data_IF_191301625807
#
_entry.id   IF_191301625807
#
_cell.length_a   1.000
_cell.length_b   1.000
_cell.length_c   1.000
_cell.angle_alpha   90.00
_cell.angle_beta   90.00
_cell.angle_gamma   90.00
#
_symmetry.space_group_name_H-M   'P 1'
#
loop_
_entity.id
_entity.type
_entity.pdbx_description
1 polymer ?
#
# COMPACT_ATOMS: atom_id res chain seq x y z
N UNK A 1 -29.23 51.48 49.54
CA UNK A 1 -27.63 51.73 49.14
C UNK A 1 -26.95 50.64 50.22
N UNK A 2 -26.39 49.57 49.43
CA UNK A 2 -25.81 49.20 48.27
C UNK A 2 -24.89 47.96 48.66
N UNK A 3 -25.43 47.09 48.84
CA UNK A 3 -25.00 45.64 47.95
C UNK A 3 -23.98 45.28 47.65
N UNK A 4 -24.28 43.63 48.26
CA UNK A 4 -22.50 42.81 48.32
C UNK A 4 -22.16 42.61 46.86
N UNK A 5 -20.86 43.38 46.75
CA UNK A 5 -20.20 42.86 45.57
C UNK A 5 -19.31 41.42 46.17
N UNK A 6 -20.23 40.38 45.46
CA UNK A 6 -19.32 38.99 45.13
C UNK A 6 -18.98 38.78 43.95
N UNK A 7 -17.88 39.09 43.81
CA UNK A 7 -17.48 38.48 41.87
C UNK A 7 -16.66 37.03 41.84
N UNK A 8 -18.11 36.51 40.87
CA UNK A 8 -18.12 34.90 40.93
C UNK A 8 -18.07 35.47 39.75
N UNK A 9 -16.82 35.18 39.53
CA UNK A 9 -16.40 35.26 37.64
C UNK A 9 -17.08 33.62 37.20
N UNK A 10 -18.16 33.60 36.63
CA UNK A 10 -19.00 32.51 36.24
C UNK A 10 -18.96 32.97 34.29
N UNK A 11 -18.25 32.57 33.51
CA UNK A 11 -19.19 31.27 32.16
C UNK A 11 -19.58 32.55 31.43
N UNK A 12 -19.31 32.77 29.68
CA UNK A 12 -19.88 31.80 29.00
C UNK A 12 -18.65 31.97 27.92
N UNK A 13 -17.84 31.65 27.33
CA UNK A 13 -17.55 31.85 26.02
C UNK A 13 -18.78 31.17 24.69
N UNK A 14 -19.44 32.05 24.57
CA UNK A 14 -20.07 32.29 23.03
C UNK A 14 -20.02 31.11 22.50
N UNK A 15 -20.92 30.75 22.24
CA UNK A 15 -21.59 29.75 21.24
C UNK A 15 -21.25 30.37 20.21
N UNK A 16 -21.23 30.04 18.97
CA UNK A 16 -21.86 29.40 17.94
C UNK A 16 -22.71 30.05 16.90
N UNK A 17 -22.15 29.81 15.46
CA UNK A 17 -23.07 29.55 14.49
C UNK A 17 -23.37 31.18 13.99
N UNK A 18 -23.08 31.14 12.52
CA UNK A 18 -23.62 31.35 11.33
C UNK A 18 -23.71 32.91 11.09
N UNK A 19 -23.09 33.16 10.21
CA UNK A 19 -23.62 34.31 8.58
C UNK A 19 -22.67 34.08 7.38
N UNK A 20 -23.37 33.45 6.09
CA UNK A 20 -22.47 33.56 4.80
C UNK A 20 -22.05 34.87 4.44
N UNK A 21 -20.51 35.16 3.94
CA UNK A 21 -20.54 35.20 2.45
C UNK A 21 -18.77 35.13 1.77
N UNK A 22 -19.03 34.62 0.98
CA UNK A 22 -17.71 35.42 -0.25
C UNK A 22 -16.26 35.88 0.44
N UNK A 23 -15.51 34.97 0.63
CA UNK A 23 -14.25 35.36 0.04
C UNK A 23 -13.29 34.12 -0.36
N UNK A 24 -13.00 34.21 -1.75
CA UNK A 24 -12.45 33.38 -2.25
C UNK A 24 -10.60 32.98 -1.44
N UNK A 25 -10.60 31.88 -0.44
CA UNK A 25 -9.00 31.88 -0.05
C UNK A 25 -9.09 30.16 -0.57
N UNK A 26 -7.50 29.74 -0.89
CA UNK A 26 -7.25 28.65 -1.57
C UNK A 26 -7.20 27.52 0.41
N UNK A 27 -8.47 26.73 -0.33
CA UNK A 27 -8.08 25.33 0.41
C UNK A 27 -6.89 25.37 0.53
N UNK A 28 -6.15 24.99 1.53
CA UNK A 28 -4.89 24.05 1.06
C UNK A 28 -5.23 22.76 0.71
N UNK A 29 -5.37 22.45 -0.64
CA UNK A 29 -5.13 21.15 -1.22
C UNK A 29 -4.31 20.50 -0.97
N UNK A 30 -4.87 19.32 0.23
CA UNK A 30 -4.04 18.35 0.59
C UNK A 30 -3.41 17.64 -0.99
N UNK A 31 -2.87 18.08 -1.50
CA UNK A 31 -1.54 17.54 -2.96
C UNK A 31 -1.69 15.90 -2.09
N UNK A 32 -2.76 15.15 -2.86
CA UNK A 32 -2.48 13.85 -2.95
C UNK A 32 -1.66 13.95 -3.76
N UNK A 33 -0.62 13.82 -3.30
CA UNK A 33 0.87 13.79 -4.46
C UNK A 33 0.75 12.79 -4.95
N UNK A 34 0.51 12.46 -6.43
CA UNK A 34 0.17 11.84 -7.11
C UNK A 34 1.95 10.47 -7.67
N UNK A 35 1.04 9.87 -6.17
CA UNK A 35 2.35 9.23 -5.56
C UNK A 35 2.60 7.82 -6.82
N UNK A 36 4.34 8.42 -7.69
CA UNK A 36 4.43 7.11 -8.40
C UNK A 36 4.16 5.80 -7.54
N UNK A 37 3.89 4.78 -8.36
CA UNK A 37 3.45 3.30 -7.93
C UNK A 37 5.79 3.13 -7.13
N UNK A 38 5.03 2.49 -5.93
CA UNK A 38 6.29 2.59 -5.20
C UNK A 38 6.29 1.38 -5.53
N UNK A 39 8.00 1.28 -6.25
CA UNK A 39 8.52 -0.04 -6.56
C UNK A 39 9.27 -0.96 -5.57
N UNK A 40 9.27 -2.11 -6.02
CA UNK A 40 9.97 -3.09 -5.10
C UNK A 40 11.53 -3.41 -5.20
N UNK A 41 12.02 -3.22 -4.07
CA UNK A 41 13.29 -3.06 -3.87
C UNK A 41 14.12 -4.81 -4.99
N UNK A 42 15.17 -4.75 -5.70
CA UNK A 42 15.01 -5.59 -6.79
C UNK A 42 15.71 -7.57 -5.52
N UNK A 43 16.62 -6.50 -4.39
CA UNK A 43 17.06 -7.47 -3.57
C UNK A 43 16.03 -8.10 -2.54
N UNK A 44 14.75 -8.14 -3.02
CA UNK A 44 13.95 -8.33 -2.29
C UNK A 44 13.21 -9.47 -3.13
N UNK A 45 13.14 -9.69 -4.33
CA UNK A 45 12.63 -10.50 -5.16
C UNK A 45 13.83 -11.61 -5.95
N UNK A 46 12.99 -12.76 -5.84
CA UNK A 46 14.24 -13.87 -6.27
C UNK A 46 13.57 -14.02 -8.14
N UNK A 47 14.30 -14.43 -8.59
CA UNK A 47 13.55 -15.23 -10.07
C UNK A 47 13.67 -16.58 -9.76
N UNK A 48 12.55 -17.08 -10.46
CA UNK A 48 11.99 -18.59 -10.49
C UNK A 48 11.61 -18.69 -11.90
N UNK A 49 12.76 -19.65 -12.57
CA UNK A 49 12.63 -20.24 -14.04
C UNK A 49 11.92 -21.32 -13.83
N UNK A 50 11.00 -21.43 -14.96
CA UNK A 50 10.52 -22.66 -15.21
C UNK A 50 9.89 -23.25 -16.62
N UNK A 51 10.06 -23.93 -17.31
CA UNK A 51 10.13 -24.44 -18.78
C UNK A 51 10.88 -23.10 -19.59
N UNK A 52 12.21 -22.72 -19.30
CA UNK A 52 12.82 -21.66 -19.81
C UNK A 52 11.91 -20.68 -19.63
N UNK A 53 11.46 -20.06 -19.05
CA UNK A 53 10.60 -19.00 -18.32
C UNK A 53 10.76 -18.61 -17.60
N UNK A 54 11.06 -17.12 -17.49
CA UNK A 54 11.70 -16.49 -16.11
C UNK A 54 10.33 -15.57 -15.70
N UNK A 55 10.45 -15.72 -14.15
CA UNK A 55 9.21 -14.58 -13.39
C UNK A 55 9.99 -13.99 -12.14
N UNK A 56 9.51 -12.90 -11.65
CA UNK A 56 10.10 -12.48 -10.36
C UNK A 56 8.60 -12.43 -9.55
N UNK A 57 9.21 -13.18 -8.04
CA UNK A 57 8.61 -13.33 -6.98
C UNK A 57 8.94 -12.89 -5.90
N UNK A 58 7.73 -12.10 -4.99
CA UNK A 58 8.42 -11.77 -3.62
C UNK A 58 8.00 -12.78 -2.36
N UNK A 59 8.62 -13.54 -1.96
CA UNK A 59 8.49 -14.02 -0.59
C UNK A 59 8.18 -13.24 0.45
N UNK A 60 7.47 -14.22 0.96
CA UNK A 60 6.82 -13.21 2.16
C UNK A 60 6.85 -14.56 3.16
N UNK A 61 6.66 -13.58 4.49
CA UNK A 61 6.37 -14.47 5.74
C UNK A 61 5.19 -13.94 6.54
N UNK A 62 4.36 -14.70 7.04
CA UNK A 62 3.04 -13.88 7.86
C UNK A 62 2.60 -15.68 8.65
N UNK A 63 1.50 -15.70 9.64
CA UNK A 63 1.25 -16.46 10.59
C UNK A 63 0.85 -17.74 10.06
N UNK A 64 0.85 -17.60 8.90
CA UNK A 64 0.70 -19.15 8.40
C UNK A 64 1.74 -19.74 7.43
N UNK A 65 3.11 -19.14 8.00
CA UNK A 65 4.64 -19.35 7.19
C UNK A 65 4.85 -18.50 6.43
N UNK A 66 5.59 -19.42 5.01
CA UNK A 66 6.39 -19.22 4.57
C UNK A 66 5.55 -18.84 3.12
N UNK A 67 5.56 -17.72 2.29
CA UNK A 67 4.99 -18.48 1.34
C UNK A 67 5.07 -16.97 -0.06
N UNK A 68 4.99 -16.76 -1.49
CA UNK A 68 5.54 -15.88 -2.53
C UNK A 68 4.25 -15.27 -2.81
N UNK A 69 4.50 -14.25 -3.62
CA UNK A 69 3.69 -13.94 -4.50
C UNK A 69 4.41 -13.22 -5.86
N UNK A 70 3.47 -13.37 -6.77
CA UNK A 70 4.00 -13.16 -8.57
C UNK A 70 3.89 -11.85 -8.54
N UNK A 71 5.12 -11.34 -8.63
CA UNK A 71 5.24 -9.70 -9.32
C UNK A 71 4.39 -9.28 -9.97
N UNK A 72 4.47 -10.07 -11.66
CA UNK A 72 3.79 -9.71 -12.61
C UNK A 72 3.48 -11.38 -13.19
N UNK A 73 1.87 -11.45 -13.37
CA UNK A 73 1.30 -12.33 -13.83
C UNK A 73 1.82 -12.71 -15.47
N UNK A 74 2.59 -12.01 -16.22
CA UNK A 74 3.62 -12.16 -16.90
C UNK A 74 4.66 -12.71 -16.76
N UNK A 75 5.14 -13.80 -17.63
CA UNK A 75 6.82 -14.10 -17.56
C UNK A 75 7.45 -14.18 -18.55
N UNK A 76 8.97 -14.23 -18.60
CA UNK A 76 9.79 -14.01 -19.83
C UNK A 76 10.35 -14.79 -20.35
N UNK A 77 10.14 -15.79 -21.86
CA UNK A 77 10.91 -16.98 -21.94
C UNK A 77 12.04 -16.81 -22.78
N UNK A 78 12.84 -17.72 -22.82
CA UNK A 78 13.93 -18.07 -24.03
C UNK A 78 13.58 -17.24 -25.54
N UNK A 79 13.72 -17.05 -25.71
CA UNK A 79 13.84 -16.13 -27.05
C UNK A 79 12.59 -14.85 -27.10
N UNK A 80 12.30 -14.07 -26.56
CA UNK A 80 12.37 -12.78 -25.84
C UNK A 80 10.87 -13.05 -26.24
N UNK A 81 10.12 -14.02 -25.89
CA UNK A 81 8.62 -14.48 -26.12
C UNK A 81 8.02 -14.22 -24.58
N UNK A 82 6.88 -13.20 -24.28
CA UNK A 82 6.05 -13.35 -23.15
C UNK A 82 5.11 -14.37 -22.95
N UNK A 83 4.42 -14.84 -22.11
CA UNK A 83 3.67 -15.86 -21.72
C UNK A 83 3.28 -15.11 -20.50
N UNK A 84 2.03 -15.95 -20.34
CA UNK A 84 1.33 -15.46 -19.39
C UNK A 84 1.52 -16.36 -17.96
N UNK A 85 1.23 -15.85 -16.36
CA UNK A 85 1.31 -16.89 -15.59
C UNK A 85 0.23 -17.79 -15.47
N UNK A 86 0.18 -18.45 -14.44
CA UNK A 86 -0.72 -19.10 -14.26
C UNK A 86 -2.26 -18.84 -13.57
N UNK A 87 -3.08 -18.94 -14.08
CA UNK A 87 -4.51 -18.36 -13.54
C UNK A 87 -4.98 -19.04 -12.18
N UNK A 88 -5.04 -17.54 -11.17
CA UNK A 88 -5.15 -18.48 -9.87
C UNK A 88 -3.87 -18.03 -8.97
N UNK A 89 -3.17 -18.01 -9.78
CA UNK A 89 -1.08 -17.56 -8.82
C UNK A 89 -2.02 -16.40 -8.31
N UNK A 90 -1.34 -16.13 -6.78
CA UNK A 90 -1.61 -14.73 -5.92
C UNK A 90 -0.95 -13.96 -6.74
N UNK A 91 -0.96 -12.58 -6.69
CA UNK A 91 -0.32 -11.56 -6.96
C UNK A 91 -0.40 -10.06 -6.33
N UNK A 92 1.09 -9.53 -6.53
CA UNK A 92 0.96 -8.21 -6.29
C UNK A 92 -0.05 -7.10 -6.62
N UNK A 93 -1.11 -7.26 -6.79
CA UNK A 93 -2.24 -6.30 -7.12
C UNK A 93 -1.79 -4.80 -6.71
N UNK A 94 -1.52 -4.23 -5.50
CA UNK A 94 -0.53 -2.91 -5.24
C UNK A 94 0.12 -2.99 -3.70
N UNK A 95 1.20 -2.18 -4.15
CA UNK A 95 2.18 -1.98 -3.38
C UNK A 95 2.21 -0.55 -2.54
N UNK A 96 2.86 -0.21 -1.77
CA UNK A 96 2.66 1.07 -0.74
C UNK A 96 3.92 0.47 0.45
N UNK A 97 4.65 1.84 0.34
CA UNK A 97 5.88 1.98 1.84
C UNK A 97 5.34 1.84 2.80
N UNK A 98 5.50 1.05 3.58
CA UNK A 98 5.47 1.11 5.24
C UNK A 98 5.84 1.96 5.58
N UNK A 99 5.09 2.62 7.03
CA UNK A 99 5.82 3.72 8.02
C UNK A 99 7.36 2.96 8.52
N UNK A 100 7.62 1.66 8.55
CA UNK A 100 8.86 1.33 9.27
C UNK A 100 9.63 1.16 7.77
N UNK A 101 11.20 1.38 7.80
CA UNK A 101 12.12 0.73 6.40
C UNK A 101 12.21 -0.81 6.91
N UNK A 102 11.95 -1.47 5.49
CA UNK A 102 12.33 -2.96 5.47
C UNK A 102 11.25 -3.48 5.11
N UNK A 103 10.06 -2.56 5.19
CA UNK A 103 8.39 -3.49 5.35
C UNK A 103 7.54 -2.54 4.53
N UNK A 104 7.07 -3.33 3.59
CA UNK A 104 6.06 -2.99 2.57
C UNK A 104 4.26 -3.55 2.72
N UNK A 105 3.51 -2.61 2.52
CA UNK A 105 2.24 -2.91 2.30
C UNK A 105 1.76 -3.50 1.47
N UNK A 106 1.51 -4.73 0.65
CA UNK A 106 0.65 -5.14 -0.66
C UNK A 106 -0.50 -5.48 -0.09
N UNK A 107 -1.27 -5.06 -1.35
CA UNK A 107 -2.59 -5.87 -1.81
C UNK A 107 -2.29 -7.27 -2.89
N UNK A 108 -2.62 -8.01 -2.17
CA UNK A 108 -3.10 -8.94 -3.13
C UNK A 108 -3.98 -9.27 -4.10
N UNK A 109 -3.81 -9.73 -5.16
CA UNK A 109 -5.00 -10.51 -5.87
C UNK A 109 -4.46 -11.62 -6.62
N UNK A 110 -5.11 -11.79 -7.64
CA UNK A 110 -4.87 -13.30 -8.56
C UNK A 110 -4.57 -12.90 -9.86
N UNK A 111 -3.82 -13.72 -9.88
CA UNK A 111 -3.64 -14.14 -11.84
C UNK A 111 -4.85 -14.39 -12.63
N UNK A 112 -5.27 -13.60 -14.02
CA UNK A 112 -6.12 -13.65 -15.14
C UNK A 112 -5.81 -13.43 -16.13
N UNK A 113 -5.32 -14.38 -17.23
CA UNK A 113 -5.05 -13.90 -18.29
C UNK A 113 -4.05 -13.32 -18.53
N UNK A 114 -2.86 -13.09 -17.73
CA UNK A 114 -1.84 -12.33 -17.82
C UNK A 114 -1.81 -10.69 -17.03
N UNK A 115 -2.88 -10.59 -16.39
CA UNK A 115 -3.25 -9.27 -15.30
C UNK A 115 -3.45 -9.88 -14.40
N UNK A 116 -2.97 -9.32 -13.30
CA UNK A 116 -3.12 -9.14 -11.52
C UNK A 116 -4.40 -8.38 -11.03
N UNK A 117 -5.39 -9.38 -10.96
CA UNK A 117 -6.89 -9.00 -10.93
C UNK A 117 -6.59 -8.98 -9.07
N UNK A 118 -7.67 -7.53 -8.41
CA UNK A 118 -8.07 -7.45 -7.38
C UNK A 118 -8.98 -9.21 -7.16
N UNK A 119 -8.95 -9.26 -5.98
CA UNK A 119 -9.69 -10.57 -5.24
C UNK A 119 -11.16 -9.90 -5.16
N UNK A 120 -12.25 -10.72 -5.19
CA UNK A 120 -13.79 -10.72 -4.99
C UNK A 120 -13.76 -9.99 -3.21
N UNK A 121 -13.22 -9.84 -2.40
CA UNK A 121 -13.11 -9.56 -1.42
C UNK A 121 -12.33 -8.23 -1.63
N UNK A 122 -13.05 -6.86 -0.61
CA UNK A 122 -11.61 -6.12 -0.23
C UNK A 122 -10.71 -6.83 0.52
N UNK A 123 -9.25 -7.33 -0.12
CA UNK A 123 -8.05 -7.91 0.73
C UNK A 123 -8.02 -7.08 1.81
N UNK A 124 -7.33 -7.07 2.53
CA UNK A 124 -6.89 -6.09 4.07
C UNK A 124 -5.09 -6.13 3.30
N UNK A 125 -4.44 -5.10 3.21
CA UNK A 125 -3.30 -4.35 3.39
C UNK A 125 -2.32 -5.29 3.94
N UNK A 126 -1.67 -6.26 3.16
CA UNK A 126 -0.69 -7.01 4.18
C UNK A 126 0.50 -6.52 4.47
N UNK A 127 1.51 -6.54 5.81
CA UNK A 127 2.68 -6.10 5.95
C UNK A 127 3.39 -7.23 5.53
N UNK A 128 4.66 -6.78 4.70
CA UNK A 128 5.37 -8.19 4.22
C UNK A 128 6.88 -7.09 5.31
N UNK A 129 7.63 -8.32 5.15
CA UNK A 129 8.89 -7.84 5.78
C UNK A 129 9.53 -8.04 4.33
N UNK A 130 10.61 -7.23 4.09
CA UNK A 130 11.55 -7.36 2.83
C UNK A 130 12.76 -8.15 3.40
N UNK A 131 12.60 -9.59 3.02
CA UNK A 131 14.17 -9.99 2.59
C UNK A 131 15.78 -8.98 3.07
N UNK A 132 16.26 -8.95 3.66
CA UNK A 132 17.69 -8.48 2.76
C UNK A 132 18.06 -9.89 2.03
N UNK A 133 18.74 -9.96 1.74
CA UNK A 133 19.53 -11.22 0.88
C UNK A 133 20.81 -11.01 1.83
N UNK A 134 20.95 -12.09 2.34
CA UNK A 134 21.77 -12.72 3.16
C UNK A 134 23.46 -12.54 2.33
N UNK A 135 24.04 -11.17 2.71
CA UNK A 135 25.51 -11.55 2.30
C UNK A 135 26.21 -12.55 2.64
N UNK A 136 26.06 -13.76 2.08
CA UNK A 136 27.19 -14.86 2.49
C UNK A 136 28.47 -14.31 2.62
N UNK A 137 28.94 -14.38 3.79
CA UNK A 137 30.81 -13.86 4.28
C UNK A 137 31.48 -14.91 3.93
#
# INVERSE_FOLDING_TARGET
MLWLKLMLVILISEIGERAMCSGSGPVPSVKESEKTPYSLPQESLINDTSDGCNRQLLPYLDENGMGVLTVNCTKYCTGDKQATDVNGNPCIFKVKQAAKPGKVKVKEGSCRNGTCVRGSTRPPWRLVVLGKPSEED
#
